data_IF_659760341002
#
_entry.id   IF_659760341002
#
_cell.length_a   1.000
_cell.length_b   1.000
_cell.length_c   1.000
_cell.angle_alpha   90.00
_cell.angle_beta   90.00
_cell.angle_gamma   90.00
#
_symmetry.space_group_name_H-M   'P 1'
#
loop_
_entity.id
_entity.type
_entity.pdbx_description
1 polymer ?
#
# COMPACT_ATOMS: atom_id res chain seq x y z
N UNK A 1 19.95 -2.36 -14.99
CA UNK A 1 18.48 -1.95 -13.94
C UNK A 1 19.09 -2.16 -12.66
N UNK A 2 18.21 -2.23 -11.81
CA UNK A 2 18.34 -2.47 -10.42
C UNK A 2 17.13 -3.62 -9.70
N UNK A 3 17.60 -4.70 -9.51
CA UNK A 3 16.53 -5.63 -8.44
C UNK A 3 16.50 -5.20 -6.95
N UNK A 4 15.78 -4.94 -6.34
CA UNK A 4 15.75 -4.70 -5.05
C UNK A 4 14.62 -5.81 -4.48
N UNK A 5 15.28 -6.49 -3.30
CA UNK A 5 14.48 -7.18 -2.56
C UNK A 5 13.84 -6.77 -1.21
N UNK A 6 12.89 -7.09 -0.41
CA UNK A 6 12.42 -6.57 1.06
C UNK A 6 12.12 -7.54 1.63
N UNK A 7 11.91 -7.93 2.83
CA UNK A 7 11.26 -8.44 3.64
C UNK A 7 10.69 -7.55 4.71
N UNK A 8 8.95 -7.79 5.14
CA UNK A 8 8.87 -7.27 6.30
C UNK A 8 8.27 -8.37 7.51
N UNK A 9 8.93 -8.05 8.30
CA UNK A 9 8.46 -8.79 9.89
C UNK A 9 7.61 -7.67 10.56
N UNK A 10 6.36 -8.30 11.36
CA UNK A 10 5.46 -7.34 11.93
C UNK A 10 4.74 -7.88 12.78
N UNK A 11 4.15 -7.56 13.62
CA UNK A 11 3.17 -8.09 14.67
C UNK A 11 1.43 -7.76 14.51
N UNK A 12 0.58 -8.27 14.71
CA UNK A 12 -0.73 -8.06 14.46
C UNK A 12 -0.81 -7.56 15.88
N UNK A 13 -1.82 -7.40 16.30
CA UNK A 13 -2.66 -6.85 17.28
C UNK A 13 -3.93 -7.31 17.37
N UNK A 14 -5.23 -7.78 17.32
CA UNK A 14 -6.66 -7.36 17.08
C UNK A 14 -7.21 -7.34 18.13
N UNK A 15 -7.94 -6.34 18.65
CA UNK A 15 -8.82 -6.31 19.90
C UNK A 15 -10.18 -6.60 19.19
N UNK A 16 -11.60 -7.33 19.48
CA UNK A 16 -12.95 -7.21 19.44
C UNK A 16 -13.47 -6.75 20.62
N UNK A 17 -14.42 -5.54 20.78
CA UNK A 17 -15.42 -5.39 21.50
C UNK A 17 -16.62 -5.70 21.68
N UNK A 18 -17.10 -7.24 22.16
CA UNK A 18 -18.25 -7.88 22.12
C UNK A 18 -19.38 -6.83 23.09
N UNK A 19 -19.11 -6.10 23.69
CA UNK A 19 -19.95 -5.53 24.70
C UNK A 19 -20.84 -4.22 23.47
N UNK A 20 -20.43 -4.04 22.68
CA UNK A 20 -21.13 -2.77 21.85
C UNK A 20 -21.68 -3.76 20.30
N UNK A 21 -21.24 -5.16 20.92
CA UNK A 21 -22.84 -5.72 19.38
C UNK A 21 -24.37 -5.56 19.68
N UNK A 22 -24.97 -5.18 19.03
CA UNK A 22 -26.12 -5.11 19.30
C UNK A 22 -26.63 -5.99 18.08
N UNK A 23 -27.25 -7.08 19.04
CA UNK A 23 -28.34 -8.30 18.28
C UNK A 23 -29.69 -7.50 17.83
N UNK A 24 -30.33 -7.35 16.64
CA UNK A 24 -31.71 -7.07 16.83
C UNK A 24 -32.15 -8.19 17.31
N UNK A 25 -33.32 -8.13 18.00
CA UNK A 25 -34.43 -9.13 18.82
C UNK A 25 -35.38 -9.08 17.56
N UNK A 26 -35.40 -10.37 16.90
CA UNK A 26 -36.24 -11.11 15.97
C UNK A 26 -36.76 -12.39 16.57
N UNK A 27 -38.09 -12.89 15.95
CA UNK A 27 -38.24 -14.37 16.20
C UNK A 27 -37.56 -15.26 15.51
N UNK A 28 -36.67 -14.86 14.85
CA UNK A 28 -35.19 -15.73 14.42
C UNK A 28 -34.30 -15.79 15.08
N UNK A 29 -33.94 -14.74 15.83
CA UNK A 29 -32.41 -14.50 16.39
C UNK A 29 -32.44 -14.29 17.81
N UNK A 30 -31.87 -15.24 18.59
CA UNK A 30 -32.01 -15.44 20.44
C UNK A 30 -31.07 -14.17 20.67
N UNK A 31 -31.09 -13.29 21.68
CA UNK A 31 -30.61 -12.45 22.09
C UNK A 31 -28.80 -12.59 22.90
N UNK A 32 -28.99 -13.47 22.65
CA UNK A 32 -27.52 -14.75 23.26
C UNK A 32 -27.31 -15.43 22.13
N UNK A 33 -26.05 -15.06 21.14
CA UNK A 33 -25.20 -15.71 20.64
C UNK A 33 -23.85 -16.66 20.60
N UNK A 34 -23.72 -17.75 21.34
CA UNK A 34 -22.61 -18.16 21.74
C UNK A 34 -21.50 -17.97 20.87
N UNK A 35 -22.01 -17.72 19.65
CA UNK A 35 -20.66 -17.69 17.92
C UNK A 35 -20.38 -15.70 18.36
N UNK A 36 -21.13 -15.25 19.35
CA UNK A 36 -20.68 -14.15 19.00
C UNK A 36 -20.05 -13.37 20.67
N UNK A 37 -18.97 -13.25 20.59
CA UNK A 37 -18.15 -12.69 21.95
C UNK A 37 -18.98 -11.66 22.78
N UNK A 38 -19.41 -11.57 24.03
CA UNK A 38 -20.10 -10.81 24.77
C UNK A 38 -19.33 -9.71 25.87
N UNK A 39 -17.98 -10.22 25.68
CA UNK A 39 -16.56 -9.50 26.10
C UNK A 39 -15.65 -8.93 25.37
N UNK A 40 -14.73 -7.95 25.59
CA UNK A 40 -13.63 -6.98 24.49
C UNK A 40 -12.54 -8.74 24.79
N UNK A 41 -12.20 -8.83 23.42
CA UNK A 41 -11.43 -9.59 23.13
C UNK A 41 -10.32 -9.26 22.39
N UNK A 42 -8.95 -9.71 22.51
CA UNK A 42 -7.35 -9.20 22.19
C UNK A 42 -6.95 -10.74 22.24
N UNK A 43 -5.98 -10.07 20.74
CA UNK A 43 -4.80 -11.08 20.58
C UNK A 43 -3.92 -10.84 19.48
N UNK A 44 -3.31 -11.62 19.12
CA UNK A 44 -2.07 -10.89 19.09
C UNK A 44 -1.59 -12.22 18.05
N UNK A 45 -0.67 -11.71 16.34
CA UNK A 45 0.11 -12.93 15.69
C UNK A 45 1.13 -12.30 15.17
N UNK A 46 1.88 -13.09 14.57
CA UNK A 46 3.32 -12.75 13.97
C UNK A 46 2.64 -12.44 12.27
N UNK A 47 2.99 -11.47 11.76
CA UNK A 47 2.79 -11.53 9.90
C UNK A 47 4.38 -11.49 9.69
N UNK A 48 4.09 -11.56 8.75
CA UNK A 48 5.39 -11.74 7.46
C UNK A 48 5.03 -11.12 6.06
N UNK A 49 5.67 -10.85 5.38
CA UNK A 49 5.63 -10.23 3.81
C UNK A 49 6.86 -10.04 3.14
N UNK A 50 7.00 -10.36 1.80
CA UNK A 50 8.25 -10.53 0.97
C UNK A 50 7.34 -9.45 0.19
N UNK A 51 8.45 -8.82 -0.65
CA UNK A 51 8.88 -8.33 -2.13
C UNK A 51 9.83 -7.83 -2.98
N UNK A 52 9.40 -7.98 -4.03
CA UNK A 52 10.79 -7.71 -5.03
C UNK A 52 10.49 -6.42 -6.03
N UNK A 53 11.37 -5.37 -6.40
CA UNK A 53 10.97 -4.77 -6.99
C UNK A 53 12.53 -4.59 -7.79
N UNK A 54 11.99 -4.38 -9.07
CA UNK A 54 13.47 -4.07 -10.23
C UNK A 54 12.72 -2.78 -11.08
N UNK A 55 13.74 -1.98 -11.04
CA UNK A 55 13.70 -0.40 -11.44
C UNK A 55 14.81 0.04 -12.97
N UNK A 56 14.25 0.04 -14.05
CA UNK A 56 15.22 0.08 -14.79
C UNK A 56 14.95 2.02 -15.58
N UNK A 57 16.02 2.54 -16.29
CA UNK A 57 15.59 4.01 -16.59
C UNK A 57 14.58 3.94 -17.19
N UNK A 58 13.74 2.90 -17.55
CA UNK A 58 12.51 3.21 -18.56
C UNK A 58 11.09 2.94 -17.87
N UNK A 59 11.24 1.70 -17.01
CA UNK A 59 10.24 1.28 -16.46
C UNK A 59 10.56 0.90 -15.21
N UNK A 60 9.18 -0.07 -14.02
CA UNK A 60 9.68 -0.51 -13.26
C UNK A 60 8.25 -1.40 -12.91
N UNK A 61 9.03 -2.44 -12.33
CA UNK A 61 7.73 -3.48 -12.02
C UNK A 61 7.95 -3.97 -10.83
N UNK A 62 6.95 -4.39 -9.78
CA UNK A 62 7.44 -4.85 -8.16
C UNK A 62 6.11 -6.12 -8.44
N UNK A 63 6.49 -6.82 -7.52
CA UNK A 63 5.40 -8.01 -6.77
C UNK A 63 6.06 -7.82 -5.65
N UNK A 64 4.75 -8.35 -4.73
CA UNK A 64 4.53 -8.24 -3.10
C UNK A 64 3.98 -9.28 -2.73
N UNK A 65 3.57 -9.73 -1.83
CA UNK A 65 2.83 -10.86 -0.80
C UNK A 65 2.89 -10.45 0.88
N UNK A 66 1.90 -10.12 0.99
CA UNK A 66 1.56 -9.13 2.11
C UNK A 66 0.73 -10.61 3.07
N UNK A 67 0.84 -11.17 4.09
CA UNK A 67 0.47 -12.03 5.23
C UNK A 67 1.07 -13.45 4.37
N UNK A 68 2.01 -13.45 4.30
CA UNK A 68 2.43 -14.78 3.58
C UNK A 68 2.36 -16.36 4.74
N UNK A 69 2.49 -15.43 6.05
CA UNK A 69 2.55 -16.86 7.05
C UNK A 69 0.46 -17.19 7.40
N UNK A 70 -0.24 -16.29 6.73
CA UNK A 70 -1.44 -16.55 7.34
C UNK A 70 -2.15 -16.38 8.36
N UNK A 71 -1.50 -14.69 9.19
CA UNK A 71 -1.63 -15.18 10.65
C UNK A 71 -3.12 -15.73 11.09
N UNK A 72 -3.45 -16.27 12.35
CA UNK A 72 -4.63 -16.23 12.93
C UNK A 72 -4.09 -16.18 14.21
N UNK A 73 -5.21 -15.32 14.70
CA UNK A 73 -5.56 -14.94 15.83
C UNK A 73 -6.66 -15.85 16.60
N UNK A 74 -6.00 -16.20 17.49
CA UNK A 74 -6.94 -16.66 18.47
C UNK A 74 -7.47 -16.09 19.68
N UNK A 75 -8.85 -15.81 20.26
CA UNK A 75 -9.23 -15.34 21.18
C UNK A 75 -9.97 -16.33 22.09
N UNK A 76 -9.62 -16.27 23.30
CA UNK A 76 -9.76 -17.13 24.17
C UNK A 76 -9.98 -18.71 23.92
N UNK A 77 -8.79 -19.50 23.39
CA UNK A 77 -8.98 -20.87 22.64
C UNK A 77 -10.08 -21.23 22.06
N UNK A 78 -11.53 -19.60 22.01
CA UNK A 78 -13.08 -20.61 21.39
C UNK A 78 -13.01 -19.21 19.83
N UNK A 79 -12.23 -18.95 19.71
CA UNK A 79 -12.48 -17.53 18.64
C UNK A 79 -11.55 -17.78 18.10
N UNK A 80 -11.36 -17.47 16.40
CA UNK A 80 -10.21 -17.74 15.50
C UNK A 80 -10.81 -16.48 14.49
N UNK A 81 -10.06 -15.91 14.48
CA UNK A 81 -10.25 -14.91 12.64
C UNK A 81 -8.65 -15.23 12.53
N UNK A 82 -8.62 -15.07 10.50
CA UNK A 82 -7.28 -15.22 10.16
C UNK A 82 -7.43 -14.08 9.34
N UNK A 83 -6.22 -13.66 8.78
CA UNK A 83 -5.96 -13.03 7.98
C UNK A 83 -5.04 -13.35 6.39
N UNK A 84 -5.84 -13.72 5.32
CA UNK A 84 -5.60 -14.50 4.12
C UNK A 84 -4.69 -13.27 3.42
N UNK A 85 -3.46 -14.34 2.87
CA UNK A 85 -2.67 -13.76 1.95
C UNK A 85 -3.45 -12.41 0.69
N UNK A 86 -2.34 -11.43 0.34
CA UNK A 86 -2.46 -10.61 -0.74
C UNK A 86 -1.53 -10.49 -1.41
N UNK A 87 -1.42 -10.52 -3.27
CA UNK A 87 -0.64 -10.69 -3.35
C UNK A 87 -1.12 -9.52 -4.46
N UNK A 88 0.62 -8.37 -4.81
CA UNK A 88 0.16 -7.29 -5.56
C UNK A 88 1.17 -7.29 -6.60
N UNK A 89 0.77 -7.02 -7.96
CA UNK A 89 1.76 -6.44 -8.59
C UNK A 89 1.52 -5.06 -9.20
N UNK A 90 2.73 -4.19 -9.70
CA UNK A 90 2.80 -3.50 -9.91
C UNK A 90 3.83 -3.05 -11.23
N UNK A 91 3.24 -2.20 -12.24
CA UNK A 91 4.48 -1.95 -13.31
C UNK A 91 4.00 -0.63 -13.77
N UNK A 92 4.81 0.38 -14.22
CA UNK A 92 4.46 1.61 -14.99
C UNK A 92 5.76 1.67 -15.49
N UNK A 93 5.88 3.28 -16.36
CA UNK A 93 6.65 3.56 -16.78
C UNK A 93 6.63 5.09 -17.00
N UNK A 94 8.15 5.84 -16.80
CA UNK A 94 8.05 7.12 -16.61
C UNK A 94 8.96 7.47 -18.26
N UNK A 95 7.73 8.32 -18.61
CA UNK A 95 8.32 8.62 -20.15
C UNK A 95 8.32 10.26 -20.15
N UNK A 96 9.64 10.60 -20.26
CA UNK A 96 9.66 12.11 -20.41
C UNK A 96 9.24 12.46 -21.96
N UNK A 97 8.93 13.57 -21.97
CA UNK A 97 8.52 14.21 -23.61
C UNK A 97 9.30 14.88 -24.32
N UNK A 98 10.52 15.04 -25.28
CA UNK A 98 11.04 15.11 -25.79
C UNK A 98 10.80 17.14 -26.01
N UNK A 99 11.91 17.85 -25.70
CA UNK A 99 11.91 19.53 -25.83
C UNK A 99 10.45 20.43 -24.57
N UNK A 100 10.12 19.54 -23.81
CA UNK A 100 9.18 19.96 -22.84
C UNK A 100 9.61 19.50 -21.43
N UNK A 101 9.04 19.48 -20.45
CA UNK A 101 9.02 20.35 -18.86
C UNK A 101 8.26 19.21 -18.46
N UNK A 102 7.49 18.47 -19.14
CA UNK A 102 6.67 17.52 -18.63
C UNK A 102 6.76 15.55 -18.66
N UNK A 103 6.37 15.02 -18.03
CA UNK A 103 7.16 13.45 -18.44
C UNK A 103 5.53 12.72 -17.87
N UNK A 104 5.10 11.91 -18.33
CA UNK A 104 4.14 11.14 -18.28
C UNK A 104 4.20 9.69 -17.99
N UNK A 105 3.40 9.30 -16.56
CA UNK A 105 4.06 8.34 -15.90
C UNK A 105 2.69 7.08 -15.92
N UNK A 106 2.51 5.97 -16.62
CA UNK A 106 1.79 5.40 -16.91
C UNK A 106 1.72 4.51 -16.02
N UNK A 107 0.77 3.56 -15.25
CA UNK A 107 0.81 2.73 -14.13
C UNK A 107 0.16 1.96 -14.34
N UNK A 108 0.28 0.56 -14.11
CA UNK A 108 -0.83 -0.43 -14.02
C UNK A 108 -0.06 -1.02 -12.29
N UNK A 109 -1.86 -1.62 -11.28
CA UNK A 109 -1.85 -2.33 -9.91
C UNK A 109 -2.81 -3.18 -10.19
N UNK A 110 -2.48 -4.61 -9.71
CA UNK A 110 -3.04 -5.46 -9.39
C UNK A 110 -3.25 -6.42 -8.16
N UNK A 111 -3.97 -5.84 -7.72
CA UNK A 111 -4.31 -6.97 -5.67
C UNK A 111 -5.18 -8.05 -5.94
N UNK A 112 -5.00 -9.24 -5.55
CA UNK A 112 -5.81 -10.29 -5.62
C UNK A 112 -4.98 -11.03 -4.19
N UNK A 113 -6.51 -11.76 -3.46
CA UNK A 113 -6.75 -12.44 -2.67
C UNK A 113 -6.19 -13.72 -3.12
N UNK A 114 -6.88 -14.18 -4.09
CA UNK A 114 -7.00 -15.44 -4.91
C UNK A 114 -8.59 -15.48 -5.17
N UNK A 115 -9.30 -14.91 -4.33
CA UNK A 115 -10.82 -15.21 -4.50
C UNK A 115 -11.27 -13.96 -4.94
N UNK A 116 -10.76 -12.89 -5.05
CA UNK A 116 -11.22 -11.35 -5.43
C UNK A 116 -9.71 -11.05 -6.19
N UNK A 117 -10.04 -10.48 -7.06
CA UNK A 117 -8.80 -9.91 -8.23
C UNK A 117 -9.18 -8.01 -8.40
N UNK A 118 -8.36 -7.03 -8.09
CA UNK A 118 -8.63 -5.81 -8.75
C UNK A 118 -7.69 -5.46 -9.74
N UNK A 119 -8.23 -4.91 -10.11
CA UNK A 119 -7.24 -3.95 -11.35
C UNK A 119 -7.53 -2.87 -11.44
N UNK A 120 -6.71 -1.64 -11.44
CA UNK A 120 -6.12 -0.76 -11.27
C UNK A 120 -5.07 0.00 -12.65
N UNK A 121 -5.46 1.31 -13.29
CA UNK A 121 -4.79 1.84 -14.32
C UNK A 121 -5.23 3.06 -13.91
N UNK A 122 -3.62 3.53 -14.23
CA UNK A 122 -3.38 4.91 -13.82
C UNK A 122 -2.85 5.73 -14.86
N UNK A 123 -2.67 6.86 -14.89
CA UNK A 123 -1.84 7.88 -16.26
C UNK A 123 -1.33 8.99 -14.99
N UNK A 124 -0.82 9.38 -14.98
CA UNK A 124 -0.04 10.75 -13.99
C UNK A 124 0.65 11.14 -15.13
N UNK A 125 0.31 12.96 -14.77
CA UNK A 125 1.78 13.80 -15.69
C UNK A 125 2.11 14.90 -14.72
N UNK A 126 3.95 14.88 -14.82
CA UNK A 126 4.83 15.65 -14.17
C UNK A 126 4.57 16.72 -14.81
N UNK A 127 4.75 17.44 -14.26
CA UNK A 127 5.65 19.32 -14.53
C UNK A 127 6.70 19.50 -13.96
N UNK A 128 7.73 19.79 -14.82
CA UNK A 128 8.93 20.40 -14.19
C UNK A 128 9.43 19.62 -12.60
N UNK A 129 9.48 18.43 -12.51
CA UNK A 129 9.58 18.06 -11.71
C UNK A 129 9.15 18.39 -10.22
N UNK A 130 8.04 19.73 -10.08
CA UNK A 130 7.26 20.01 -8.96
C UNK A 130 5.98 19.62 -8.79
N UNK A 131 5.07 20.17 -10.13
CA UNK A 131 3.65 19.64 -9.55
C UNK A 131 3.63 18.06 -10.12
N UNK A 132 2.48 17.45 -10.41
CA UNK A 132 2.16 16.39 -10.93
C UNK A 132 0.89 16.36 -10.47
N UNK A 133 -0.25 15.93 -11.83
CA UNK A 133 -1.46 15.35 -11.07
C UNK A 133 -2.26 14.11 -11.93
N UNK A 134 -3.13 13.30 -11.99
CA UNK A 134 -3.35 12.64 -12.48
C UNK A 134 -4.82 11.52 -12.15
N UNK A 135 -5.11 10.37 -13.35
CA UNK A 135 -6.23 9.81 -13.29
C UNK A 135 -6.11 8.15 -13.28
N UNK A 136 -6.91 7.70 -12.06
CA UNK A 136 -6.40 6.02 -12.13
C UNK A 136 -8.25 5.32 -12.17
N UNK A 137 -8.61 4.33 -12.57
CA UNK A 137 -9.60 3.91 -12.98
C UNK A 137 -9.25 2.26 -12.08
N UNK A 138 -9.99 2.01 -11.47
CA UNK A 138 -10.18 0.80 -10.32
C UNK A 138 -11.40 0.12 -10.93
N UNK A 139 -11.09 -0.88 -11.99
CA UNK A 139 -12.40 -1.47 -12.60
C UNK A 139 -13.71 -2.13 -11.55
N UNK A 140 -14.92 -1.52 -12.22
CA UNK A 140 -16.03 -1.90 -11.66
C UNK A 140 -15.96 -1.04 -10.03
N UNK A 141 -14.75 -0.49 -10.03
CA UNK A 141 -15.10 0.05 -8.22
C UNK A 141 -15.19 1.67 -8.37
N UNK A 142 -13.98 2.22 -8.60
CA UNK A 142 -13.24 3.78 -8.50
C UNK A 142 -13.31 4.75 -9.28
N UNK A 143 -13.13 6.17 -9.71
CA UNK A 143 -12.22 6.28 -10.60
C UNK A 143 -11.66 7.38 -9.25
N UNK A 144 -10.30 7.82 -9.70
CA UNK A 144 -9.58 8.71 -8.90
C UNK A 144 -9.12 9.67 -9.43
N UNK A 145 -9.04 10.69 -8.88
CA UNK A 145 -8.29 12.11 -9.02
C UNK A 145 -6.97 12.51 -7.70
N UNK A 146 -5.89 12.47 -8.86
CA UNK A 146 -5.08 13.10 -7.86
C UNK A 146 -4.01 14.01 -8.41
N UNK A 147 -3.91 15.04 -7.58
CA UNK A 147 -2.99 16.36 -7.41
C UNK A 147 -1.95 16.47 -6.43
N UNK A 148 -0.81 16.72 -6.99
CA UNK A 148 0.00 16.98 -5.76
C UNK A 148 1.72 17.57 -6.05
N UNK A 149 2.73 17.87 -5.31
CA UNK A 149 3.96 18.91 -5.55
C UNK A 149 4.87 18.16 -4.64
N UNK A 150 5.93 18.31 -5.57
CA UNK A 150 7.56 18.14 -4.72
C UNK A 150 8.23 18.92 -5.01
N UNK A 151 8.80 18.89 -3.68
CA UNK A 151 9.58 20.26 -3.81
C UNK A 151 11.01 20.12 -2.78
N UNK A 152 12.44 19.83 -3.47
CA UNK A 152 13.51 19.83 -2.66
C UNK A 152 13.32 18.22 -2.00
N UNK A 153 13.35 17.80 -0.81
CA UNK A 153 12.61 16.54 -0.19
C UNK A 153 11.75 16.20 0.29
N UNK A 154 10.10 17.33 0.23
CA UNK A 154 9.40 17.29 0.51
C UNK A 154 8.08 16.52 -0.81
N UNK A 155 7.42 16.03 -0.55
CA UNK A 155 6.36 15.97 -1.12
C UNK A 155 4.84 15.90 -0.70
N UNK A 156 3.87 16.42 -1.21
CA UNK A 156 2.38 16.35 -0.86
C UNK A 156 1.55 15.99 -1.84
N UNK A 157 0.55 15.51 -1.14
CA UNK A 157 -0.77 15.35 -2.49
C UNK A 157 -1.68 14.95 -2.08
N UNK A 158 -2.63 15.23 -2.69
CA UNK A 158 -4.22 14.86 -1.92
C UNK A 158 -5.02 14.13 -3.26
N UNK A 159 -5.70 13.02 -3.19
CA UNK A 159 -6.54 12.13 -4.07
C UNK A 159 -7.42 12.38 -3.74
N UNK A 160 -9.18 12.36 -4.56
CA UNK A 160 -10.38 11.68 -4.23
C UNK A 160 -10.93 10.80 -5.11
N UNK A 161 -11.03 9.66 -4.75
CA UNK A 161 -11.66 8.20 -4.52
C UNK A 161 -13.27 8.67 -5.12
N UNK A 162 -13.65 8.69 -6.37
CA UNK A 162 -15.04 8.74 -6.62
C UNK A 162 -15.93 7.06 -6.76
N UNK A 163 -16.06 6.54 -5.75
CA UNK A 163 -16.65 5.44 -6.42
C UNK A 163 -17.98 5.20 -7.61
N UNK A 164 -17.82 3.71 -8.59
CA UNK A 164 -18.64 4.21 -9.69
C UNK A 164 -19.55 2.76 -9.54
N UNK A 165 -18.91 2.12 -8.39
CA UNK A 165 -20.05 0.79 -8.06
C UNK A 165 -20.99 1.01 -7.03
N UNK A 166 -22.00 -0.32 -6.93
CA UNK A 166 -23.45 0.40 -6.45
C UNK A 166 -22.89 1.13 -5.11
N UNK A 167 -21.60 1.10 -4.47
CA UNK A 167 -21.65 2.16 -2.89
C UNK A 167 -21.95 3.62 -3.29
N UNK A 168 -22.35 3.79 -4.29
CA UNK A 168 -22.06 5.50 -4.86
C UNK A 168 -23.39 6.08 -3.79
N UNK A 169 -24.43 4.99 -3.61
CA UNK A 169 -25.31 5.12 -2.92
C UNK A 169 -25.77 5.45 -1.32
N UNK A 170 -24.64 5.03 -0.96
CA UNK A 170 -24.12 5.31 0.32
C UNK A 170 -23.00 6.07 0.52
N UNK A 171 -22.11 5.97 -0.28
CA UNK A 171 -20.56 7.06 -0.07
C UNK A 171 -20.96 8.17 -0.68
N UNK A 172 -20.25 9.00 -0.83
CA UNK A 172 -19.60 10.08 -1.80
C UNK A 172 -18.45 9.79 -2.28
N UNK A 173 -17.95 9.37 -1.83
CA UNK A 173 -16.15 8.59 -1.97
C UNK A 173 -15.42 9.04 -0.79
N UNK A 174 -13.83 8.92 -1.08
CA UNK A 174 -12.81 9.45 0.08
C UNK A 174 -11.75 10.48 -0.60
N UNK A 175 -11.96 10.86 0.92
CA UNK A 175 -10.50 12.44 0.15
C UNK A 175 -9.38 11.39 0.89
N UNK A 176 -8.47 11.53 0.40
CA UNK A 176 -6.79 10.90 0.71
C UNK A 176 -5.80 12.10 1.17
N UNK A 177 -5.52 12.65 1.36
CA UNK A 177 -3.76 13.59 1.93
C UNK A 177 -2.53 12.76 2.36
N UNK A 178 -1.87 12.48 1.15
CA UNK A 178 -0.31 12.23 2.21
C UNK A 178 0.66 13.61 1.92
N UNK A 179 1.57 13.06 2.92
CA UNK A 179 3.02 14.04 2.99
C UNK A 179 4.06 13.18 2.87
N UNK A 180 5.08 13.27 2.53
CA UNK A 180 6.19 12.53 2.41
C UNK A 180 7.54 13.09 2.96
N UNK A 181 8.45 12.91 3.28
CA UNK A 181 10.01 13.72 2.99
C UNK A 181 10.96 12.80 2.78
N UNK A 182 11.50 12.91 2.05
CA UNK A 182 13.05 11.65 1.47
C UNK A 182 14.59 12.79 2.18
N UNK A 183 14.40 11.05 3.04
CA UNK A 183 16.16 11.45 3.52
C UNK A 183 17.42 10.70 2.51
N UNK A 184 18.25 11.59 1.86
CA UNK A 184 19.21 11.02 1.40
C UNK A 184 20.41 10.42 2.70
N UNK A 185 20.11 9.17 2.93
CA UNK A 185 21.26 8.65 3.61
C UNK A 185 22.38 8.03 2.47
N UNK A 186 23.27 8.94 2.86
CA UNK A 186 24.86 8.11 1.84
C UNK A 186 25.24 6.76 2.92
N UNK A 187 24.98 6.09 3.51
CA UNK A 187 25.52 4.80 3.78
C UNK A 187 27.20 4.37 3.16
N UNK A 188 27.30 4.81 2.09
CA UNK A 188 29.19 4.65 1.42
C UNK A 188 30.33 4.78 2.47
N UNK A 189 30.46 4.04 3.13
CA UNK A 189 32.03 4.30 4.01
C UNK A 189 32.90 4.81 2.97
N UNK A 190 33.43 6.57 3.24
CA UNK A 190 34.16 6.95 2.39
C UNK A 190 35.31 6.12 3.24
N UNK A 191 36.38 5.44 2.24
CA UNK A 191 37.21 4.59 2.87
C UNK A 191 38.41 5.57 3.28
N UNK A 192 37.99 5.55 4.71
CA UNK A 192 39.34 6.46 5.24
C UNK A 192 40.91 6.04 5.28
N UNK A 193 40.61 5.29 4.61
CA UNK A 193 42.45 4.18 4.12
C UNK A 193 42.39 4.61 2.18
N UNK A 194 42.37 6.14 2.25
CA UNK A 194 43.46 6.41 1.07
C UNK A 194 45.21 6.64 1.91
N UNK A 195 45.77 5.35 1.80
CA UNK A 195 46.80 5.08 1.84
C UNK A 195 47.74 6.15 1.11
N UNK A 196 48.06 7.26 1.47
CA UNK A 196 49.00 8.06 0.49
C UNK A 196 50.22 7.33 0.72
N UNK A 197 50.63 6.61 -0.65
CA UNK A 197 51.85 5.65 -1.42
C UNK A 197 52.93 7.03 -0.90
N UNK A 198 53.65 6.61 0.39
CA UNK A 198 55.20 7.76 -0.02
C UNK A 198 56.03 7.31 -0.93
N UNK A 199 55.91 7.72 -2.21
CA UNK A 199 57.58 7.20 -2.88
C UNK A 199 58.53 7.88 -2.01
N UNK A 200 59.19 7.15 -1.55
CA UNK A 200 60.80 7.49 -1.18
C UNK A 200 61.67 7.44 -2.66
N UNK A 201 62.22 8.74 -2.67
CA UNK A 201 63.51 8.34 -4.02
C UNK A 201 64.19 8.43 -3.15
#
# INVERSE_FOLDING_TARGET
GVLSLGIQLGMLDERFDGTQVSIPTSDYHQATDDGIPTTELQGMSFDMSFGAWYTHPWFYAGISVSHLNEPSITFEDKYETYIGRSYYFIAGSNIPIKNTLYEVQPSMMVKSNLNITQYELSCRVKYNKLFWGGLSYRWKDACIFMIGAEYKNFIAGYAYDYPVSAIVKASSGSHEVFLGYSLKLDLSDKNKNKHKSIRIM
#
